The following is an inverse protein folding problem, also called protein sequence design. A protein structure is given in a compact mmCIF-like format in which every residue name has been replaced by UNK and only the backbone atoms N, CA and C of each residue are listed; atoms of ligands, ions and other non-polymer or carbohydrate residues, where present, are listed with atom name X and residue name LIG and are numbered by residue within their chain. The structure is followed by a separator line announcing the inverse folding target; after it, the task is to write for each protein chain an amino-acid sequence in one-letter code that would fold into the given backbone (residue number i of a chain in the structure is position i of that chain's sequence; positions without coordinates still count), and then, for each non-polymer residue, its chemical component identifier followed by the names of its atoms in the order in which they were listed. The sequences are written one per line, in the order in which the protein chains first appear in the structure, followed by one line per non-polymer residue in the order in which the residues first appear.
data_IF_061679915232
#
_entry.id   IF_061679915232
#
_cell.length_a   1.000
_cell.length_b   1.000
_cell.length_c   1.000
_cell.angle_alpha   90.00
_cell.angle_beta   90.00
_cell.angle_gamma   90.00
#
_symmetry.space_group_name_H-M   'P 1'
#
loop_
_entity.id
_entity.type
_entity.pdbx_description
1 polymer ?
#
# COMPACT_ATOMS: atom_id res chain seq x y z
N UNK A 1 20.27 20.72 -6.44
CA UNK A 1 19.06 21.45 -5.94
C UNK A 1 17.91 20.25 -5.55
N UNK A 2 17.98 20.53 -4.23
CA UNK A 2 16.64 19.43 -3.64
C UNK A 2 15.42 19.55 -4.39
N UNK A 3 15.17 19.07 -4.92
CA UNK A 3 13.79 18.69 -5.75
C UNK A 3 12.56 18.15 -4.78
N UNK A 4 13.00 18.27 -3.22
CA UNK A 4 11.62 18.02 -2.50
C UNK A 4 10.78 18.85 -2.30
N UNK A 5 9.19 18.83 -2.54
CA UNK A 5 8.44 19.53 -2.07
C UNK A 5 8.87 20.34 -1.29
N UNK A 6 8.21 21.72 -1.10
CA UNK A 6 8.67 22.74 -0.06
C UNK A 6 7.40 22.21 1.10
N UNK A 7 7.17 22.64 2.56
CA UNK A 7 6.54 21.93 3.14
C UNK A 7 4.91 22.90 3.52
N UNK A 8 5.31 24.52 2.66
CA UNK A 8 3.75 24.87 2.43
C UNK A 8 3.53 23.99 0.86
N UNK A 9 3.94 23.46 -0.14
CA UNK A 9 3.49 23.38 -0.99
C UNK A 9 2.71 22.27 -1.07
N UNK A 10 3.56 20.87 -0.23
CA UNK A 10 2.93 20.29 0.51
C UNK A 10 1.48 19.44 0.84
N UNK A 11 1.72 20.92 2.26
CA UNK A 11 0.64 21.33 2.57
C UNK A 11 -0.55 21.78 1.97
N UNK A 12 -0.38 22.42 1.19
CA UNK A 12 -1.61 23.25 -0.11
C UNK A 12 -2.38 22.30 -0.40
N UNK A 13 -1.03 21.04 -1.35
CA UNK A 13 -1.62 19.85 -2.22
C UNK A 13 -2.16 19.19 -1.01
N UNK A 14 -2.13 19.27 -0.13
CA UNK A 14 -2.73 17.68 0.87
C UNK A 14 -4.55 18.65 1.03
N UNK A 15 -4.29 19.67 1.50
CA UNK A 15 -5.74 20.61 2.07
C UNK A 15 -6.61 20.45 0.86
N UNK A 16 -5.94 20.64 -0.35
CA UNK A 16 -6.65 20.99 -1.69
C UNK A 16 -7.59 19.88 -2.07
N UNK A 17 -7.86 18.97 -1.31
CA UNK A 17 -8.92 17.63 -1.37
C UNK A 17 -9.20 17.26 -0.28
N UNK A 18 -10.37 16.35 -0.55
CA UNK A 18 -11.07 15.43 0.87
C UNK A 18 -9.78 14.59 1.36
N UNK A 19 -9.92 14.61 2.78
CA UNK A 19 -9.07 13.46 3.65
C UNK A 19 -9.19 12.36 2.78
N UNK A 20 -7.80 11.83 3.11
CA UNK A 20 -7.34 10.73 1.90
C UNK A 20 -7.54 9.19 2.82
N UNK A 21 -8.69 8.86 2.44
CA UNK A 21 -8.74 7.41 3.16
C UNK A 21 -9.20 6.52 2.07
N UNK A 22 -8.96 4.69 2.53
CA UNK A 22 -8.50 4.07 1.46
C UNK A 22 -8.57 2.71 1.54
N UNK A 23 -7.62 1.81 1.38
CA UNK A 23 -7.22 0.60 1.60
C UNK A 23 -6.29 -0.03 0.54
N UNK A 24 -5.50 -1.11 1.05
CA UNK A 24 -4.28 -1.83 0.01
C UNK A 24 -5.39 -2.55 -0.53
N UNK A 25 -5.12 -2.84 -2.14
CA UNK A 25 -6.54 -2.85 -2.40
C UNK A 25 -5.68 -4.35 -3.82
N UNK A 26 -6.03 -5.28 -3.35
CA UNK A 26 -5.91 -6.41 -5.02
C UNK A 26 -7.76 -7.13 -4.96
N UNK A 27 -7.95 -7.53 -6.10
CA UNK A 27 -9.74 -7.93 -6.22
C UNK A 27 -9.33 -9.61 -5.46
N UNK A 28 -10.39 -10.02 -4.32
CA UNK A 28 -10.48 -11.23 -3.74
C UNK A 28 -10.48 -12.14 -5.01
N UNK A 29 -10.58 -12.74 -6.11
CA UNK A 29 -10.01 -13.60 -6.79
C UNK A 29 -9.07 -13.57 -7.81
N UNK A 30 -8.22 -12.88 -7.14
CA UNK A 30 -6.24 -12.80 -7.26
C UNK A 30 -5.58 -13.39 -6.24
N UNK A 31 -4.93 -14.48 -6.80
CA UNK A 31 -4.05 -15.41 -5.95
C UNK A 31 -3.02 -14.63 -5.72
N UNK A 32 -2.85 -13.88 -6.18
CA UNK A 32 -1.29 -12.76 -6.50
C UNK A 32 -1.40 -11.48 -7.49
N UNK A 33 -0.42 -10.85 -7.50
CA UNK A 33 -0.47 -9.22 -8.23
C UNK A 33 0.04 -9.95 -9.54
N UNK A 34 0.58 -11.35 -10.16
CA UNK A 34 0.05 -11.34 -11.61
C UNK A 34 -1.07 -11.81 -11.97
N UNK A 35 -2.00 -12.41 -11.33
CA UNK A 35 -3.11 -12.30 -11.48
C UNK A 35 -3.92 -11.07 -11.71
N UNK A 36 -3.88 -10.22 -10.87
CA UNK A 36 -4.21 -8.75 -11.10
C UNK A 36 -3.96 -8.28 -12.20
N UNK A 37 -2.93 -8.25 -12.81
CA UNK A 37 -2.61 -7.47 -14.38
C UNK A 37 -2.14 -8.31 -15.23
N UNK A 38 -2.08 -9.00 -15.31
CA UNK A 38 -1.78 -10.59 -16.75
C UNK A 38 -3.08 -10.68 -17.51
N UNK A 39 -2.69 -10.58 -19.12
CA UNK A 39 -3.26 -11.09 -19.40
C UNK A 39 -5.09 -12.06 -19.49
N UNK A 40 -4.35 -13.28 -18.93
CA UNK A 40 -5.13 -14.45 -18.88
C UNK A 40 -6.13 -13.76 -17.73
N UNK A 41 -7.72 -13.87 -17.69
CA UNK A 41 -8.61 -13.82 -16.72
C UNK A 41 -8.65 -12.07 -16.32
N UNK A 42 -8.14 -10.97 -17.09
CA UNK A 42 -8.45 -9.71 -16.85
C UNK A 42 -9.63 -9.41 -16.56
N UNK A 43 -10.31 -9.61 -17.81
CA UNK A 43 -11.71 -9.24 -17.99
C UNK A 43 -12.79 -9.66 -16.63
N UNK A 44 -12.69 -10.53 -16.39
CA UNK A 44 -13.31 -11.54 -14.98
C UNK A 44 -12.83 -10.39 -13.70
N UNK A 45 -11.79 -9.95 -13.42
CA UNK A 45 -10.84 -9.29 -12.48
C UNK A 45 -11.24 -8.00 -12.53
N UNK A 46 -11.03 -7.58 -13.54
CA UNK A 46 -11.77 -6.14 -13.79
C UNK A 46 -13.31 -5.91 -13.36
N UNK A 47 -14.38 -7.20 -13.45
CA UNK A 47 -15.86 -6.59 -13.38
C UNK A 47 -15.46 -6.74 -11.98
N UNK A 48 -14.90 -8.04 -11.07
CA UNK A 48 -14.54 -7.93 -9.58
C UNK A 48 -14.03 -6.84 -8.96
N UNK A 49 -13.28 -5.94 -9.91
CA UNK A 49 -12.59 -4.74 -9.59
C UNK A 49 -13.85 -3.94 -9.61
N UNK A 50 -14.75 -3.28 -10.32
CA UNK A 50 -15.63 -2.53 -10.55
C UNK A 50 -16.36 -2.15 -9.49
N UNK A 51 -17.02 -3.96 -9.26
CA UNK A 51 -18.01 -4.49 -8.23
C UNK A 51 -17.31 -3.91 -6.68
N UNK A 52 -15.96 -4.53 -6.33
CA UNK A 52 -15.50 -3.96 -5.09
C UNK A 52 -15.24 -2.50 -5.17
N UNK A 53 -14.83 -2.17 -5.95
CA UNK A 53 -14.32 -0.46 -5.75
C UNK A 53 -15.91 0.55 -5.54
N UNK A 54 -16.93 0.21 -5.99
CA UNK A 54 -18.00 0.02 -6.14
C UNK A 54 -18.76 0.31 -4.56
N UNK A 55 -18.09 -1.11 -4.07
CA UNK A 55 -18.41 -1.34 -2.31
C UNK A 55 -17.65 -0.37 -1.87
N UNK A 56 -16.34 0.04 -2.05
CA UNK A 56 -15.41 1.00 -1.41
C UNK A 56 -16.19 2.28 -1.16
N UNK A 57 -16.26 3.02 -2.39
CA UNK A 57 -16.98 4.04 -2.57
C UNK A 57 -18.27 4.48 -1.84
N UNK A 58 -19.23 3.36 -1.81
CA UNK A 58 -20.39 3.32 -1.15
C UNK A 58 -20.12 3.50 0.69
N UNK A 59 -18.89 2.99 1.17
CA UNK A 59 -18.24 3.37 2.51
C UNK A 59 -17.24 4.69 2.20
N UNK A 60 -17.96 5.59 1.44
CA UNK A 60 -16.39 6.13 1.36
C UNK A 60 -15.55 6.53 1.38
N UNK A 61 -15.01 5.54 1.15
CA UNK A 61 -13.59 5.70 0.38
C UNK A 61 -13.45 6.16 -0.81
N UNK A 62 -12.14 6.74 -0.88
CA UNK A 62 -11.67 7.86 -2.16
C UNK A 62 -10.15 7.40 -2.87
N UNK A 63 -9.75 6.64 -2.02
CA UNK A 63 -8.25 6.36 -2.78
C UNK A 63 -7.95 4.42 -2.37
N UNK A 64 -7.31 3.99 -3.43
CA UNK A 64 -6.56 2.68 -3.09
C UNK A 64 -5.07 2.57 -3.20
N UNK A 65 -4.15 1.81 -2.36
CA UNK A 65 -3.14 1.82 -2.88
C UNK A 65 -2.58 0.40 -3.48
N UNK A 66 -2.16 0.72 -4.72
CA UNK A 66 -1.93 -0.96 -4.96
C UNK A 66 -0.70 -0.84 -6.12
N UNK A 67 -0.01 -2.41 -5.99
CA UNK A 67 1.38 -2.06 -6.51
C UNK A 67 1.13 -3.00 -7.88
N UNK A 68 1.29 -2.26 -9.05
CA UNK A 68 1.57 -3.19 -9.82
C UNK A 68 2.84 -3.99 -10.29
N UNK A 69 2.50 -5.10 -11.11
CA UNK A 69 3.30 -6.16 -11.15
C UNK A 69 4.37 -6.19 -12.19
N UNK A 70 5.82 -5.78 -12.07
CA UNK A 70 6.49 -5.21 -12.88
C UNK A 70 7.43 -6.72 -14.00
N UNK A 71 7.01 -7.71 -13.65
CA UNK A 71 7.15 -8.78 -14.44
C UNK A 71 6.34 -9.30 -15.26
N UNK A 72 5.14 -8.75 -15.42
CA UNK A 72 3.85 -8.83 -16.32
C UNK A 72 3.87 -7.65 -17.45
N UNK A 73 4.22 -6.17 -17.30
CA UNK A 73 4.52 -5.39 -17.91
C UNK A 73 6.35 -5.78 -19.02
N UNK A 74 7.32 -6.34 -17.95
CA UNK A 74 8.15 -7.23 -19.03
C UNK A 74 7.57 -7.82 -19.91
N UNK A 75 7.16 -9.16 -20.14
CA UNK A 75 6.64 -9.77 -20.36
C UNK A 75 5.18 -9.53 -21.81
N UNK A 76 4.49 -8.86 -21.11
CA UNK A 76 3.08 -7.89 -21.62
C UNK A 76 3.42 -6.83 -21.85
N UNK A 77 4.29 -6.29 -22.46
CA UNK A 77 4.21 -4.37 -22.17
C UNK A 77 3.09 -3.84 -22.63
N UNK A 78 2.60 -3.90 -23.63
CA UNK A 78 1.73 -3.27 -24.75
C UNK A 78 0.34 -3.58 -24.42
N UNK A 79 -0.37 -4.69 -23.65
CA UNK A 79 -1.53 -4.89 -23.26
C UNK A 79 -1.56 -4.23 -21.35
N UNK A 80 0.14 -5.19 -20.68
CA UNK A 80 -0.01 -4.42 -19.80
C UNK A 80 -0.65 -2.93 -19.35
N UNK A 81 -0.14 -1.92 -20.31
CA UNK A 81 -0.66 -0.58 -20.60
C UNK A 81 -2.16 -0.17 -20.89
N UNK A 82 -2.39 -1.03 -21.97
CA UNK A 82 -3.36 -0.98 -21.85
C UNK A 82 -4.52 -1.62 -20.44
N UNK A 83 -4.56 -2.44 -20.09
CA UNK A 83 -4.92 -2.76 -18.84
C UNK A 83 -4.88 -2.21 -17.91
N UNK A 84 -3.57 -1.17 -17.63
CA UNK A 84 -3.41 -0.53 -16.49
C UNK A 84 -4.74 0.80 -16.81
N UNK A 85 -4.41 1.59 -18.00
CA UNK A 85 -5.37 2.48 -17.86
C UNK A 85 -6.52 2.02 -18.11
N UNK A 86 -7.19 0.86 -17.94
CA UNK A 86 -8.19 0.56 -18.13
C UNK A 86 -8.93 0.22 -16.19
N UNK A 87 -7.59 -0.02 -15.59
CA UNK A 87 -8.44 -0.17 -14.41
C UNK A 87 -8.19 1.28 -13.37
N UNK A 88 -7.13 2.44 -14.11
CA UNK A 88 -7.49 3.89 -13.51
C UNK A 88 -8.90 4.16 -13.88
N UNK A 89 -9.32 3.80 -15.09
CA UNK A 89 -10.43 4.39 -15.88
C UNK A 89 -11.79 3.97 -15.10
N UNK A 90 -11.76 2.27 -14.04
CA UNK A 90 -12.98 2.09 -13.40
C UNK A 90 -12.65 2.24 -12.01
N UNK A 91 -10.96 2.65 -11.18
CA UNK A 91 -11.36 3.43 -10.06
C UNK A 91 -12.15 5.29 -10.40
N UNK A 92 -11.43 5.54 -11.28
CA UNK A 92 -11.77 6.83 -11.83
C UNK A 92 -13.62 6.70 -11.50
N UNK A 93 -14.51 6.28 -12.47
CA UNK A 93 -15.77 5.55 -12.23
C UNK A 93 -16.61 6.22 -11.38
N UNK A 94 -15.62 5.18 -9.76
CA UNK A 94 -15.88 5.45 -8.21
C UNK A 94 -15.40 5.84 -8.08
N UNK A 95 -14.57 8.01 -8.63
CA UNK A 95 -14.15 8.63 -7.74
C UNK A 95 -13.27 8.22 -6.62
N UNK A 96 -12.48 7.36 -7.31
CA UNK A 96 -11.33 6.55 -6.63
C UNK A 96 -9.88 6.73 -7.69
N UNK A 97 -9.39 7.63 -6.79
CA UNK A 97 -7.90 8.01 -7.51
C UNK A 97 -6.75 6.58 -6.48
N UNK A 98 -5.70 6.38 -7.47
CA UNK A 98 -4.82 5.56 -7.17
C UNK A 98 -3.43 5.83 -6.58
N UNK A 99 -3.13 5.11 -5.68
CA UNK A 99 -1.17 5.25 -5.05
C UNK A 99 -0.71 4.19 -5.69
N UNK A 100 0.19 4.72 -6.37
CA UNK A 100 1.45 3.43 -7.39
C UNK A 100 2.07 3.36 -6.69
N UNK A 101 2.48 1.98 -6.27
CA UNK A 101 3.82 1.43 -5.16
C UNK A 101 4.62 1.15 -6.54
N UNK A 102 5.73 1.30 -6.74
CA UNK A 102 7.15 0.50 -7.85
C UNK A 102 7.90 -0.22 -6.82
N UNK A 103 8.49 -0.08 -6.22
CA UNK A 103 9.34 -0.79 -5.69
C UNK A 103 8.89 -1.71 -4.05
N UNK A 104 9.22 -2.87 -3.57
CA UNK A 104 8.72 -3.20 -2.69
C UNK A 104 9.86 -4.45 -2.00
N UNK A 105 10.30 -4.61 -0.90
CA UNK A 105 11.02 -5.33 0.23
C UNK A 105 10.64 -6.56 0.72
N UNK A 106 9.23 -6.37 0.70
CA UNK A 106 8.68 -7.72 0.75
C UNK A 106 8.63 -8.33 -0.15
N UNK A 107 10.03 -9.66 0.32
CA UNK A 107 10.16 -10.47 -0.77
C UNK A 107 10.80 -11.68 0.13
N UNK A 108 9.89 -13.08 -0.81
CA UNK A 108 10.83 -14.35 -0.41
C UNK A 108 12.13 -14.73 -0.43
N UNK A 109 12.84 -15.36 -0.19
CA UNK A 109 14.12 -16.11 -0.87
C UNK A 109 14.47 -16.31 -2.27
N UNK A 110 15.74 -15.69 -2.60
CA UNK A 110 15.40 -15.92 -4.10
C UNK A 110 14.52 -17.31 -5.07
N UNK A 111 15.06 -18.66 -4.77
CA UNK A 111 14.35 -19.81 -5.14
C UNK A 111 13.01 -19.59 -4.98
N UNK A 112 12.38 -19.36 -3.71
CA UNK A 112 10.98 -18.84 -3.94
C UNK A 112 10.63 -17.81 -4.70
N UNK A 113 10.89 -16.62 -4.82
CA UNK A 113 10.84 -15.60 -5.40
C UNK A 113 10.74 -15.36 -6.68
N UNK A 114 12.14 -16.71 -7.82
CA UNK A 114 11.91 -16.84 -8.92
C UNK A 114 10.78 -18.09 -9.31
N UNK A 115 10.22 -18.85 -8.83
CA UNK A 115 8.94 -19.72 -9.24
C UNK A 115 7.74 -18.84 -9.26
N UNK A 116 7.58 -17.41 -8.60
CA UNK A 116 6.57 -16.80 -8.97
C UNK A 116 6.53 -15.80 -9.87
N UNK A 117 7.71 -16.04 -10.63
CA UNK A 117 7.80 -14.59 -12.14
C UNK A 117 7.33 -15.66 -13.22
N UNK A 118 6.76 -16.55 -13.02
CA UNK A 118 5.83 -17.00 -14.46
C UNK A 118 4.33 -16.58 -14.57
N UNK A 119 3.82 -16.47 -15.73
CA UNK A 119 2.54 -15.54 -15.85
C UNK A 119 1.94 -16.84 -16.22
N UNK A 120 0.81 -17.08 -16.53
CA UNK A 120 -0.34 -18.37 -16.87
C UNK A 120 -1.71 -18.20 -15.67
N UNK A 121 -1.80 -19.43 -15.48
CA UNK A 121 -2.55 -19.75 -14.15
C UNK A 121 -2.08 -19.92 -12.43
N UNK A 122 -2.66 -18.99 -11.95
CA UNK A 122 -1.74 -18.62 -10.60
C UNK A 122 -2.79 -19.14 -9.54
N UNK A 123 -1.79 -20.16 -8.83
CA UNK A 123 -2.35 -21.39 -7.65
C UNK A 123 -2.53 -20.20 -6.73
N UNK A 124 -3.49 -20.79 -5.81
CA UNK A 124 -3.54 -20.16 -4.44
C UNK A 124 -2.24 -20.57 -3.49
N UNK A 125 -1.28 -20.19 -3.01
CA UNK A 125 -0.79 -20.55 -1.80
C UNK A 125 -0.99 -19.86 -0.89
N UNK A 126 -1.30 -21.12 -0.05
CA UNK A 126 -1.74 -20.82 1.32
C UNK A 126 0.00 -20.41 2.00
N UNK A 127 -0.22 -18.77 2.72
CA UNK A 127 0.55 -17.98 3.26
C UNK A 127 1.85 -17.13 2.33
N UNK A 128 1.27 -16.96 1.41
CA UNK A 128 1.50 -15.79 -0.23
C UNK A 128 2.10 -14.72 0.88
N UNK A 129 0.71 -14.42 1.28
CA UNK A 129 0.49 -13.12 2.42
C UNK A 129 0.34 -13.71 3.87
N UNK A 130 -0.87 -14.08 4.13
CA UNK A 130 -1.43 -14.58 5.62
C UNK A 130 -1.30 -16.37 5.40
N UNK A 131 -1.26 -17.00 6.88
CA UNK A 131 -1.51 -17.93 6.93
C UNK A 131 -0.12 -18.69 7.48
N UNK A 132 0.05 -19.75 7.91
CA UNK A 132 1.16 -20.65 8.56
C UNK A 132 2.09 -21.54 7.68
N UNK A 133 2.09 -21.59 6.34
CA UNK A 133 2.83 -22.78 5.20
C UNK A 133 4.26 -21.63 5.28
N UNK A 134 3.89 -20.99 4.26
CA UNK A 134 4.90 -20.43 3.62
C UNK A 134 4.94 -18.71 3.95
N UNK A 135 6.10 -18.12 4.27
CA UNK A 135 5.97 -16.26 4.45
C UNK A 135 7.05 -15.91 3.42
N UNK A 136 6.24 -14.93 2.91
CA UNK A 136 6.61 -14.03 1.80
C UNK A 136 8.08 -12.75 2.38
N UNK A 137 8.25 -12.98 3.54
CA UNK A 137 9.17 -11.98 4.39
C UNK A 137 10.54 -12.70 4.58
N UNK A 138 10.78 -13.73 3.50
CA UNK A 138 11.74 -15.13 3.98
C UNK A 138 11.99 -15.36 5.30
N UNK A 139 12.58 -16.12 4.95
CA UNK A 139 13.69 -16.65 6.74
C UNK A 139 14.81 -15.66 7.54
N UNK A 140 14.28 -15.76 8.88
CA UNK A 140 15.48 -14.79 9.55
C UNK A 140 16.90 -15.26 9.12
N UNK A 141 17.10 -16.15 8.19
CA UNK A 141 18.80 -16.52 7.52
C UNK A 141 18.99 -15.49 6.50
N UNK A 142 17.96 -15.72 5.44
CA UNK A 142 18.07 -14.96 4.06
C UNK A 142 17.60 -14.02 3.97
N UNK A 143 18.09 -13.08 3.14
CA UNK A 143 17.37 -11.55 2.70
C UNK A 143 16.43 -11.95 1.65
N UNK A 144 15.88 -11.65 1.29
CA UNK A 144 14.63 -11.45 0.29
C UNK A 144 15.03 -11.27 -1.32
N UNK A 145 14.78 -12.10 -2.20
CA UNK A 145 15.31 -11.54 -3.21
C UNK A 145 14.72 -10.73 -4.59
N UNK A 146 14.96 -9.71 -5.01
CA UNK A 146 14.59 -8.63 -5.82
C UNK A 146 14.66 -8.91 -7.05
N UNK A 147 14.11 -9.00 -8.22
CA UNK A 147 14.79 -8.59 -9.65
C UNK A 147 15.59 -7.03 -10.19
N UNK A 148 15.34 -5.97 -8.93
CA UNK A 148 16.90 -5.22 -8.82
C UNK A 148 17.68 -5.78 -8.44
N UNK A 149 18.37 -7.06 -7.83
CA UNK A 149 19.41 -7.83 -7.47
C UNK A 149 20.15 -7.35 -8.75
N UNK A 150 19.72 -7.95 -9.83
CA UNK A 150 20.00 -8.32 -11.05
C UNK A 150 20.58 -7.18 -11.99
N UNK A 151 21.47 -6.58 -12.08
CA UNK A 151 21.80 -5.53 -13.00
C UNK A 151 20.66 -5.01 -14.35
N UNK A 152 20.88 -6.13 -15.43
CA UNK A 152 19.87 -5.79 -16.50
C UNK A 152 18.32 -5.84 -16.19
N UNK A 153 17.40 -6.63 -15.52
CA UNK A 153 16.73 -6.15 -15.09
C UNK A 153 16.46 -5.16 -13.90
N UNK A 154 17.29 -4.13 -13.30
CA UNK A 154 17.48 -3.24 -12.89
C UNK A 154 17.30 -2.02 -13.46
N UNK A 155 17.93 -1.85 -14.96
CA UNK A 155 17.74 -0.92 -15.92
C UNK A 155 16.62 -1.20 -16.57
N UNK A 156 16.19 -2.24 -16.63
CA UNK A 156 14.36 -2.69 -16.95
C UNK A 156 13.37 -1.81 -16.26
N UNK A 157 13.41 -2.01 -14.85
CA UNK A 157 13.07 -1.35 -14.02
C UNK A 157 12.86 0.09 -13.73
N UNK A 158 14.06 0.44 -13.86
CA UNK A 158 13.93 2.33 -14.24
C UNK A 158 13.56 2.43 -15.42
N UNK A 159 13.31 2.01 -16.55
CA UNK A 159 13.02 1.74 -17.75
C UNK A 159 11.12 2.30 -17.49
N UNK A 160 10.98 1.14 -16.95
CA UNK A 160 9.29 0.85 -16.20
C UNK A 160 8.99 1.96 -15.98
N UNK A 161 9.58 2.55 -14.56
CA UNK A 161 8.90 3.94 -13.77
C UNK A 161 9.25 4.54 -14.62
N UNK A 162 10.03 5.17 -15.21
CA UNK A 162 10.18 6.29 -16.27
C UNK A 162 9.03 6.11 -16.99
N UNK A 163 8.67 5.47 -17.35
CA UNK A 163 7.42 5.08 -18.54
C UNK A 163 6.19 5.46 -17.99
N UNK A 164 6.20 4.88 -16.72
CA UNK A 164 4.69 4.99 -16.47
C UNK A 164 4.47 6.49 -15.83
N UNK A 165 5.30 6.56 -15.07
CA UNK A 165 5.18 7.95 -14.69
C UNK A 165 5.54 9.26 -15.29
N UNK A 166 6.18 8.84 -16.68
CA UNK A 166 6.29 10.12 -17.47
C UNK A 166 4.60 10.51 -18.42
N UNK A 167 4.06 9.05 -18.38
CA UNK A 167 2.96 9.18 -19.26
C UNK A 167 1.23 9.68 -18.24
N UNK A 168 1.84 9.32 -17.23
CA UNK A 168 1.04 9.65 -16.03
C UNK A 168 1.37 10.76 -15.36
N UNK A 169 1.99 11.60 -15.48
CA UNK A 169 3.01 12.82 -14.70
C UNK A 169 1.66 13.82 -14.56
N UNK A 170 0.50 14.25 -15.36
CA UNK A 170 -0.55 15.33 -15.32
C UNK A 170 -1.87 14.70 -15.16
N UNK A 171 -2.08 13.45 -14.65
CA UNK A 171 -3.65 12.23 -14.37
C UNK A 171 -3.67 12.86 -13.07
N UNK A 172 -4.85 13.22 -12.85
CA UNK A 172 -5.56 13.19 -11.49
C UNK A 172 -5.90 12.15 -10.71
N UNK A 173 -6.11 10.69 -11.96
CA UNK A 173 -6.58 9.48 -11.12
C UNK A 173 -5.36 9.03 -10.42
N UNK A 174 -4.00 9.05 -10.61
CA UNK A 174 -3.34 8.98 -9.50
C UNK A 174 -3.38 10.03 -8.46
N UNK A 175 -3.17 10.14 -7.37
CA UNK A 175 -3.10 10.60 -6.40
C UNK A 175 -1.16 10.91 -5.69
N UNK A 176 -0.92 10.15 -6.03
CA UNK A 176 0.75 10.12 -5.36
C UNK A 176 1.46 8.55 -5.53
N UNK A 177 3.03 9.20 -6.17
CA UNK A 177 3.51 7.94 -6.24
C UNK A 177 4.05 7.56 -5.12
N UNK A 178 4.35 6.25 -4.40
CA UNK A 178 5.12 5.26 -3.38
C UNK A 178 5.99 4.65 -3.69
N UNK A 179 7.19 5.52 -3.91
CA UNK A 179 8.07 4.94 -4.55
C UNK A 179 8.85 3.16 -4.18
N UNK A 180 8.77 3.08 -3.05
CA UNK A 180 9.29 2.17 -2.50
C UNK A 180 8.48 1.50 -1.30
N UNK A 181 7.85 0.29 -1.70
CA UNK A 181 7.08 -0.32 -0.40
C UNK A 181 8.11 -0.95 0.96
N UNK A 182 7.93 -0.87 2.24
CA UNK A 182 8.63 -1.36 2.85
C UNK A 182 11.12 -1.71 2.21
N UNK A 183 11.01 -0.32 2.65
CA UNK A 183 12.72 -0.44 2.19
C UNK A 183 13.45 -1.15 3.09
N UNK A 184 14.37 -2.37 2.61
CA UNK A 184 14.94 -2.80 3.50
C UNK A 184 14.35 -3.89 4.45
N UNK A 185 13.00 -3.98 4.60
CA UNK A 185 12.26 -5.26 5.33
C UNK A 185 13.35 -6.58 4.46
N UNK A 186 12.38 -8.14 4.60
CA UNK A 186 12.79 -9.79 4.03
C UNK A 186 14.52 -9.60 4.06
N UNK A 187 14.78 -8.51 5.17
CA UNK A 187 16.17 -8.35 5.85
C UNK A 187 17.02 -8.06 4.82
N UNK A 188 16.52 -7.30 4.28
CA UNK A 188 17.54 -6.68 2.63
C UNK A 188 18.23 -5.74 2.88
N UNK A 189 17.76 -4.62 4.29
CA UNK A 189 18.68 -3.56 5.00
C UNK A 189 18.72 -2.42 4.00
N UNK A 190 20.09 -1.93 3.71
CA UNK A 190 20.43 -1.07 2.59
C UNK A 190 20.86 -1.84 1.21
N UNK A 191 20.57 -2.92 0.61
CA UNK A 191 20.05 -3.61 -0.71
C UNK A 191 19.73 -2.81 -1.75
N UNK A 192 18.57 -2.66 -1.01
CA UNK A 192 17.25 -1.74 -2.09
C UNK A 192 18.02 -0.34 -2.61
N UNK A 193 19.04 0.24 -1.60
CA UNK A 193 18.97 1.92 -1.29
C UNK A 193 19.49 2.40 -2.99
N UNK A 194 20.45 1.87 -3.63
CA UNK A 194 20.64 2.56 -4.61
C UNK A 194 19.19 2.49 -5.56
N UNK A 195 18.62 1.39 -6.08
CA UNK A 195 17.73 1.44 -6.64
C UNK A 195 16.51 2.31 -6.17
N UNK A 196 16.29 2.87 -5.09
CA UNK A 196 15.29 4.06 -4.36
C UNK A 196 16.08 5.07 -4.47
N UNK A 197 17.24 5.32 -4.10
CA UNK A 197 17.87 6.61 -5.12
C UNK A 197 17.47 6.66 -6.51
N UNK A 198 17.74 6.11 -7.19
CA UNK A 198 17.28 5.88 -8.70
C UNK A 198 15.90 5.98 -8.87
N UNK A 199 15.37 5.54 -8.77
CA UNK A 199 13.61 5.63 -8.80
C UNK A 199 13.34 7.42 -8.36
N UNK A 200 14.09 7.41 -7.33
CA UNK A 200 13.54 8.63 -6.63
C UNK A 200 14.33 10.23 -7.74
N UNK A 201 15.15 9.95 -8.39
CA UNK A 201 15.86 10.38 -9.16
C UNK A 201 15.02 10.93 -10.82
N UNK A 202 14.29 9.30 -10.93
CA UNK A 202 13.74 9.32 -12.24
C UNK A 202 12.47 9.94 -12.42
N UNK A 203 11.99 10.06 -11.10
CA UNK A 203 10.73 10.53 -10.79
C UNK A 203 10.86 12.11 -10.80
N UNK A 204 11.81 12.68 -9.65
CA UNK A 204 12.04 14.08 -9.92
C UNK A 204 12.54 14.56 -11.20
N UNK A 205 13.40 14.18 -12.12
CA UNK A 205 13.69 14.89 -13.50
C UNK A 205 12.50 14.57 -14.43
N UNK A 206 11.10 13.98 -14.18
CA UNK A 206 10.18 13.52 -15.10
C UNK A 206 9.06 15.02 -14.13
N UNK A 207 9.48 15.65 -13.25
CA UNK A 207 8.70 16.31 -12.20
C UNK A 207 6.64 16.35 -11.87
N UNK A 208 6.35 15.24 -11.93
CA UNK A 208 5.10 15.06 -11.81
C UNK A 208 4.02 16.05 -10.93
N UNK A 209 3.15 15.98 -11.23
CA UNK A 209 2.19 16.68 -10.68
C UNK A 209 1.38 16.14 -9.39
N UNK A 210 1.84 15.10 -8.65
CA UNK A 210 1.48 13.97 -8.01
C UNK A 210 3.03 14.14 -6.84
N UNK A 211 2.56 14.09 -5.76
CA UNK A 211 3.94 14.37 -5.03
C UNK A 211 4.22 12.48 -4.54
N UNK A 212 5.69 12.78 -4.29
CA UNK A 212 6.04 11.21 -4.13
C UNK A 212 6.32 10.50 -2.19
N UNK A 213 6.13 9.43 -1.90
CA UNK A 213 6.30 9.13 -0.95
C UNK A 213 7.03 7.70 -0.70
N UNK A 214 7.69 7.39 0.22
CA UNK A 214 8.30 5.96 0.65
C UNK A 214 7.70 5.63 1.83
N UNK A 215 7.28 4.18 1.92
CA UNK A 215 6.55 3.82 2.83
C UNK A 215 7.25 3.03 4.49
N UNK A 216 7.86 4.01 5.00
CA UNK A 216 8.28 4.14 5.75
C UNK A 216 8.51 3.03 7.26
N UNK A 217 8.43 1.95 7.73
CA UNK A 217 7.91 0.55 8.36
C UNK A 217 8.26 0.35 9.61
N UNK A 218 9.75 0.96 10.29
CA UNK A 218 10.71 0.72 11.27
C UNK A 218 9.45 1.46 11.96
N UNK A 219 9.01 0.92 13.50
CA UNK A 219 8.49 1.55 14.58
C UNK A 219 8.91 2.60 15.29
N UNK A 220 10.54 2.49 15.54
CA UNK A 220 11.24 3.30 16.16
C UNK A 220 12.18 4.07 15.24
N UNK A 221 11.27 5.18 15.02
CA UNK A 221 11.20 6.84 13.86
C UNK A 221 12.49 7.29 14.60
N UNK A 222 13.42 7.32 15.70
CA UNK A 222 14.68 8.21 16.23
C UNK A 222 15.64 7.41 15.67
N UNK A 223 15.51 5.50 15.53
CA UNK A 223 16.55 5.38 14.72
C UNK A 223 16.41 4.01 13.57
N UNK A 224 15.86 4.96 12.65
CA UNK A 224 15.82 4.41 11.27
C UNK A 224 16.89 3.96 10.85
N UNK A 225 16.93 3.10 10.02
CA UNK A 225 17.89 2.73 8.87
C UNK A 225 18.01 3.56 8.19
N UNK A 226 19.51 3.16 7.11
CA UNK A 226 19.83 4.80 6.36
C UNK A 226 18.90 4.23 5.45
N UNK A 227 18.32 3.40 4.74
CA UNK A 227 17.29 3.14 3.75
C UNK A 227 16.00 4.14 3.93
N UNK A 228 15.25 3.36 5.23
CA UNK A 228 13.84 4.45 5.91
C UNK A 228 14.36 6.13 6.25
N UNK A 229 15.88 6.27 6.71
CA UNK A 229 15.97 7.44 6.71
C UNK A 229 15.94 8.51 5.30
N UNK A 230 16.76 7.83 3.88
CA UNK A 230 16.84 8.02 2.76
C UNK A 230 15.39 8.44 2.56
N UNK A 231 14.28 7.17 2.67
CA UNK A 231 12.82 7.59 2.52
C UNK A 231 12.20 8.82 2.44
N UNK A 232 12.02 8.55 4.33
CA UNK A 232 11.60 9.64 4.94
C UNK A 232 11.83 11.22 4.51
N UNK A 233 13.81 11.31 4.07
CA UNK A 233 13.85 12.46 4.10
C UNK A 233 13.72 13.11 2.32
N UNK A 234 13.24 12.33 1.42
CA UNK A 234 13.17 12.55 0.07
C UNK A 234 11.47 12.53 0.06
N UNK A 235 10.21 12.20 0.82
CA UNK A 235 9.15 11.91 0.67
C UNK A 235 8.55 13.45 0.88
N UNK A 236 7.65 13.88 -0.39
CA UNK A 236 7.02 15.14 -0.27
C UNK A 236 5.66 14.94 1.01
N UNK A 237 5.45 14.02 0.53
CA UNK A 237 4.46 13.43 2.10
C UNK A 237 4.80 11.92 2.65
N UNK A 238 4.86 12.27 4.35
CA UNK A 238 5.53 11.19 4.65
C UNK A 238 4.37 10.00 4.78
N UNK A 239 4.72 8.79 4.55
CA UNK A 239 3.73 7.82 4.45
C UNK A 239 4.87 6.96 5.39
N UNK A 240 3.76 5.83 6.20
CA UNK A 240 4.48 5.09 7.28
C UNK A 240 3.55 3.91 7.92
N UNK A 241 3.72 3.15 7.90
CA UNK A 241 3.18 1.29 8.09
C UNK A 241 3.40 1.10 9.87
N UNK A 242 1.88 0.97 10.40
CA UNK A 242 1.96 0.55 11.55
C UNK A 242 0.64 0.17 11.94
N UNK A 243 1.19 -1.74 12.08
CA UNK A 243 0.01 -2.47 12.64
C UNK A 243 -0.01 -2.92 14.32
N UNK A 244 1.00 -2.21 15.08
CA UNK A 244 0.82 -2.62 16.58
C UNK A 244 -0.63 -1.33 17.08
N UNK A 245 -0.85 -1.69 18.54
CA UNK A 245 -1.76 -1.03 19.14
C UNK A 245 -2.24 0.11 18.97
N UNK A 246 -3.18 1.10 19.61
CA UNK A 246 -3.40 2.56 19.79
C UNK A 246 -2.60 3.23 20.12
N UNK A 247 -1.52 2.58 21.12
CA UNK A 247 -0.52 3.96 22.26
C UNK A 247 0.78 3.42 21.20
N UNK A 248 0.80 2.39 20.88
CA UNK A 248 2.19 2.33 19.44
C UNK A 248 1.93 2.86 18.58
N UNK A 249 0.76 3.17 17.81
CA UNK A 249 0.56 4.09 16.81
C UNK A 249 0.56 5.15 17.13
N UNK A 250 -0.46 5.82 18.09
CA UNK A 250 -0.15 7.66 18.79
C UNK A 250 1.14 7.31 18.76
N UNK A 251 2.15 7.28 19.25
CA UNK A 251 3.70 7.26 19.56
C UNK A 251 4.23 7.59 17.90
N UNK A 252 4.06 6.63 17.09
CA UNK A 252 5.20 6.76 15.95
C UNK A 252 4.49 8.04 15.39
N UNK A 253 3.27 7.80 15.24
CA UNK A 253 2.32 9.39 14.43
C UNK A 253 2.86 10.71 15.47
N UNK A 254 3.20 10.77 16.81
CA UNK A 254 3.78 11.90 16.98
C UNK A 254 5.25 12.54 16.70
N UNK A 255 6.01 11.27 16.31
CA UNK A 255 7.25 11.52 16.28
C UNK A 255 7.26 12.25 14.44
N UNK A 256 6.32 11.34 13.79
CA UNK A 256 6.66 11.67 12.43
C UNK A 256 6.05 12.95 11.64
N UNK A 257 4.74 13.37 12.70
CA UNK A 257 4.47 14.86 12.78
C UNK A 257 5.56 16.47 13.30
N UNK A 258 6.66 15.87 13.89
CA UNK A 258 7.81 16.60 13.84
C UNK A 258 8.56 17.26 12.49
N UNK A 259 8.17 15.96 11.52
CA UNK A 259 8.84 16.53 10.51
C UNK A 259 7.76 17.78 9.29
N UNK A 260 6.39 18.35 10.23
CA UNK A 260 5.65 19.61 9.27
C UNK A 260 5.41 18.93 8.36
N UNK A 261 5.23 18.09 7.64
CA UNK A 261 4.40 17.35 7.10
C UNK A 261 3.37 16.73 6.80
N UNK A 262 2.40 16.94 5.83
CA UNK A 262 1.14 16.11 5.92
C UNK A 262 1.69 14.55 5.86
N UNK A 263 1.20 13.91 6.40
CA UNK A 263 1.66 12.38 6.97
C UNK A 263 0.22 11.19 6.64
N UNK A 264 0.37 10.11 5.75
CA UNK A 264 -0.62 9.49 5.43
C UNK A 264 -0.03 7.88 5.76
N UNK A 265 -0.62 7.09 6.62
CA UNK A 265 -0.52 5.72 7.26
C UNK A 265 -1.19 4.98 5.91
N UNK A 266 -0.27 4.39 5.56
CA UNK A 266 -0.36 3.56 4.19
C UNK A 266 -0.28 2.05 4.42
N UNK A 267 -0.56 1.69 5.36
CA UNK A 267 -0.36 -0.08 5.85
C UNK A 267 -0.90 0.27 7.48
N UNK A 268 -2.00 -0.24 7.78
CA UNK A 268 -2.63 -0.38 9.38
C UNK A 268 -3.66 -1.80 9.20
N UNK A 269 -4.17 -2.05 10.76
CA UNK A 269 -5.63 -3.20 10.52
C UNK A 269 -4.47 -4.22 10.26
N UNK A 270 -4.79 -4.37 11.97
CA UNK A 270 -4.31 -5.88 12.10
C UNK A 270 -5.38 -6.12 13.91
N UNK A 271 -6.18 -6.96 13.36
CA UNK A 271 -7.28 -7.22 14.20
C UNK A 271 -6.63 -8.07 15.61
N UNK A 272 -5.87 -9.01 15.22
CA UNK A 272 -5.11 -10.11 16.63
C UNK A 272 -4.13 -9.56 17.20
N UNK A 273 -3.65 -8.21 16.64
CA UNK A 273 -2.58 -7.31 17.55
C UNK A 273 -3.22 -6.40 18.03
N UNK A 274 -4.76 -6.15 18.23
CA UNK A 274 -5.47 -4.85 18.62
C UNK A 274 -5.31 -3.74 18.25
N UNK A 275 -4.76 -3.75 16.85
CA UNK A 275 -4.79 -2.70 15.90
C UNK A 275 -6.34 -2.91 15.16
N UNK A 276 -7.08 -2.08 15.67
CA UNK A 276 -8.25 -1.89 14.65
C UNK A 276 -9.08 -0.94 14.54
N UNK A 277 -10.21 -1.02 13.64
CA UNK A 277 -11.16 0.23 12.98
C UNK A 277 -11.73 1.18 14.03
N UNK A 278 -12.21 0.59 15.05
CA UNK A 278 -12.86 1.43 16.26
C UNK A 278 -11.69 2.42 17.28
N UNK A 279 -10.47 1.92 17.15
CA UNK A 279 -9.31 2.82 17.92
C UNK A 279 -8.64 3.76 16.67
N UNK A 280 -8.50 3.14 15.49
CA UNK A 280 -7.54 3.58 14.73
C UNK A 280 -7.81 4.46 13.94
N UNK A 281 -8.80 4.01 13.12
CA UNK A 281 -10.02 5.34 12.21
C UNK A 281 -10.45 6.44 12.73
N UNK A 282 -10.66 6.90 13.79
CA UNK A 282 -10.91 8.01 14.24
C UNK A 282 -9.96 8.83 14.36
N UNK A 283 -8.70 8.31 15.05
CA UNK A 283 -7.61 9.09 15.09
C UNK A 283 -6.89 9.61 13.84
N UNK A 284 -6.99 8.47 13.02
CA UNK A 284 -6.67 9.45 11.82
C UNK A 284 -7.19 10.60 11.24
N UNK A 285 -8.66 10.60 11.42
CA UNK A 285 -9.58 11.59 11.07
C UNK A 285 -8.96 12.78 12.04
N UNK A 286 -9.46 12.60 12.79
CA UNK A 286 -9.59 14.00 14.59
C UNK A 286 -7.54 13.94 14.00
N UNK A 287 -6.46 13.72 13.48
CA UNK A 287 -5.44 14.03 13.59
C UNK A 287 -5.02 14.73 11.70
N UNK A 288 -5.59 14.39 11.02
CA UNK A 288 -5.76 14.99 9.51
C UNK A 288 -4.44 14.05 8.93
N UNK A 289 -4.84 12.74 9.24
CA UNK A 289 -3.93 11.75 8.62
C UNK A 289 -4.59 10.73 7.65
N UNK A 290 -3.86 11.13 6.16
CA UNK A 290 -4.77 9.95 5.53
C UNK A 290 -4.58 8.51 5.90
N UNK A 291 -4.89 7.56 5.25
CA UNK A 291 -4.91 6.27 5.84
C UNK A 291 -5.57 4.72 5.06
N UNK A 292 -4.88 4.23 4.70
CA UNK A 292 -5.18 2.95 3.83
C UNK A 292 -4.92 1.93 4.63
N UNK A 293 -6.10 1.07 4.80
CA UNK A 293 -6.08 -0.45 5.58
C UNK A 293 -5.12 -1.27 4.61
N UNK A 294 -4.93 -2.14 5.28
CA UNK A 294 -4.28 -3.79 4.31
C UNK A 294 -5.80 -4.17 4.00
N UNK A 295 -5.65 -5.16 2.83
CA UNK A 295 -7.20 -5.52 2.46
C UNK A 295 -7.95 -4.89 2.54
N UNK A 296 -9.17 -5.69 1.95
CA UNK A 296 -10.24 -4.90 1.55
C UNK A 296 -11.75 -6.24 1.34
N UNK A 297 -11.78 -6.96 0.80
CA UNK A 297 -12.72 -7.91 0.18
C UNK A 297 -11.61 -9.66 0.96
N UNK A 298 -11.87 -10.24 1.46
CA UNK A 298 -11.31 -11.58 1.56
C UNK A 298 -11.52 -12.65 0.13
N UNK A 299 -10.10 -12.71 0.14
CA UNK A 299 -10.05 -13.59 -1.23
C UNK A 299 -9.29 -15.10 -1.31
N UNK A 300 -8.36 -14.81 -2.22
CA UNK A 300 -7.44 -15.69 -2.92
C UNK A 300 -6.13 -15.25 -2.56
N UNK A 301 -6.01 -14.53 -1.88
CA UNK A 301 -5.10 -13.69 -1.65
C UNK A 301 -4.59 -13.85 0.21
N UNK A 302 -5.64 -14.35 0.68
CA UNK A 302 -5.84 -14.22 2.21
C UNK A 302 -5.42 -13.35 2.89
N UNK A 303 -5.72 -12.55 3.06
CA UNK A 303 -4.90 -10.93 4.15
C UNK A 303 -5.72 -10.94 5.11
N UNK A 304 -7.18 -12.02 5.15
CA UNK A 304 -7.63 -12.49 6.23
C UNK A 304 -6.97 -13.04 7.33
N UNK A 305 -5.73 -13.77 7.10
CA UNK A 305 -5.12 -14.63 7.68
C UNK A 305 -3.75 -14.02 8.50
N UNK A 306 -3.45 -13.97 9.77
CA UNK A 306 -2.10 -13.57 10.13
C UNK A 306 -1.39 -14.13 9.26
N UNK A 307 -0.20 -13.27 9.72
CA UNK A 307 1.18 -13.52 8.62
C UNK A 307 2.10 -14.69 9.60
N UNK A 308 3.20 -15.49 8.98
CA UNK A 308 3.72 -16.99 9.42
C UNK A 308 4.19 -16.38 10.75
N UNK A 309 4.96 -14.92 10.87
CA UNK A 309 5.55 -14.90 12.13
C UNK A 309 5.05 -13.96 12.95
N UNK A 310 3.60 -13.73 13.04
CA UNK A 310 2.73 -13.52 14.09
C UNK A 310 2.44 -14.59 14.81
N UNK A 311 2.15 -16.29 14.16
CA UNK A 311 1.73 -16.89 14.42
C UNK A 311 2.69 -17.87 15.37
N UNK A 312 4.31 -17.41 14.77
CA UNK A 312 5.59 -18.08 15.28
C UNK A 312 5.82 -17.06 16.46
N UNK A 313 5.62 -16.20 16.71
CA UNK A 313 5.53 -15.43 17.90
C UNK A 313 5.18 -16.18 19.03
N UNK A 314 3.49 -15.92 18.53
CA UNK A 314 2.56 -16.35 19.68
C UNK A 314 2.57 -18.11 20.05
N UNK A 315 2.96 -18.59 18.97
CA UNK A 315 3.62 -20.25 19.35
C UNK A 315 4.84 -20.21 20.20
N UNK A 316 5.76 -18.95 20.50
CA UNK A 316 6.69 -19.02 21.31
C UNK A 316 6.75 -18.31 22.26
N UNK A 317 5.46 -17.37 22.70
CA UNK A 317 4.57 -16.67 23.86
C UNK A 317 3.61 -16.75 23.70
N UNK A 318 3.05 -17.74 24.72
CA UNK A 318 1.61 -18.05 24.67
C UNK A 318 1.01 -16.58 25.92
N UNK A 319 1.76 -16.05 26.33
CA UNK A 319 1.17 -14.45 27.29
C UNK A 319 1.19 -13.27 26.47
N UNK A 320 1.39 -13.57 25.18
CA UNK A 320 0.71 -12.09 24.19
C UNK A 320 -0.36 -12.26 24.06
N UNK A 321 -1.13 -11.34 23.91
CA UNK A 321 -2.38 -10.65 24.30
C UNK A 321 -3.03 -10.64 23.14
N UNK A 322 -2.65 -11.69 22.00
CA UNK A 322 -3.43 -11.31 20.87
C UNK A 322 -4.53 -12.52 20.45
N UNK A 323 -5.55 -11.72 19.99
CA UNK A 323 -6.69 -12.59 19.65
C UNK A 323 -6.28 -13.32 18.37
N UNK A 324 -5.97 -14.40 17.98
CA UNK A 324 -6.55 -14.98 16.83
C UNK A 324 -7.22 -16.04 16.54
N UNK A 325 -8.64 -15.32 16.94
CA UNK A 325 -10.31 -15.48 16.59
C UNK A 325 -10.54 -14.30 15.74
N UNK A 326 -10.10 -13.28 15.52
CA UNK A 326 -10.26 -12.23 14.68
C UNK A 326 -9.46 -12.48 13.16
N UNK A 327 -10.32 -11.98 12.24
CA UNK A 327 -9.53 -11.87 10.99
C UNK A 327 -8.60 -10.46 11.05
N UNK A 328 -7.09 -10.68 10.69
CA UNK A 328 -6.26 -10.01 10.71
C UNK A 328 -6.64 -8.77 9.93
N UNK A 329 -6.76 -8.75 8.60
CA UNK A 329 -7.20 -7.56 7.94
C UNK A 329 -8.68 -7.85 7.10
N UNK A 330 -8.59 -7.28 6.42
CA UNK A 330 -9.83 -6.95 5.21
C UNK A 330 -11.59 -6.62 5.76
N UNK A 331 -12.10 -6.17 5.28
CA UNK A 331 -13.10 -5.07 5.81
C UNK A 331 -14.48 -6.31 5.52
N UNK A 332 -14.32 -6.84 4.09
CA UNK A 332 -15.59 -7.58 4.02
C UNK A 332 -15.38 -9.70 3.56
N UNK A 333 -16.48 -9.99 3.74
CA UNK A 333 -16.47 -11.49 3.21
C UNK A 333 -15.93 -11.77 1.65
N UNK A 334 -15.85 -12.72 1.33
CA UNK A 334 -16.23 -13.05 -0.17
C UNK A 334 -17.51 -12.59 -0.71
N UNK A 335 -18.28 -12.56 0.12
CA UNK A 335 -19.52 -12.51 -0.27
C UNK A 335 -20.03 -10.63 -0.38
N UNK A 336 -19.02 -10.32 0.06
CA UNK A 336 -19.72 -8.63 0.07
C UNK A 336 -20.28 -8.15 1.12
N UNK A 337 -20.65 -9.22 2.34
CA UNK A 337 -21.23 -9.32 3.50
C UNK A 337 -19.78 -8.55 4.98
N UNK A 338 -20.08 -7.22 5.38
CA UNK A 338 -18.95 -6.79 6.14
C UNK A 338 -18.42 -7.72 6.93
N UNK A 339 -17.36 -8.04 7.54
CA UNK A 339 -16.72 -8.86 8.12
C UNK A 339 -17.48 -8.25 10.02
N UNK A 340 -17.20 -7.48 10.08
CA UNK A 340 -17.94 -6.52 11.26
C UNK A 340 -18.69 -5.41 11.18
N UNK A 341 -19.70 -5.24 10.72
CA UNK A 341 -21.08 -4.51 10.01
C UNK A 341 -20.55 -3.14 11.54
N UNK A 342 -20.13 -3.17 12.51
CA UNK A 342 -20.14 -2.05 13.17
C UNK A 342 -18.92 -1.32 12.95
N UNK A 343 -17.52 -1.74 12.07
CA UNK A 343 -16.31 -1.24 12.03
C UNK A 343 -16.69 -0.47 10.95
N UNK A 344 -17.75 -1.46 10.11
CA UNK A 344 -18.37 -0.26 8.63
C UNK A 344 -19.20 1.57 9.10
N UNK A 345 -19.78 1.31 10.14
CA UNK A 345 -20.73 2.07 10.04
C UNK A 345 -19.81 3.28 10.91
N UNK A 346 -18.53 2.84 11.96
CA UNK A 346 -17.45 3.80 11.76
C UNK A 346 -16.87 4.33 10.71
N UNK A 347 -16.50 3.46 9.66
CA UNK A 347 -16.06 3.89 8.26
C UNK A 347 -16.63 4.91 7.70
N UNK A 348 -17.94 4.92 7.78
CA UNK A 348 -18.78 5.43 6.80
C UNK A 348 -18.85 6.84 7.55
N UNK A 349 -19.18 6.59 8.93
CA UNK A 349 -19.46 7.80 9.89
C UNK A 349 -18.76 9.25 9.63
N UNK A 350 -17.14 8.51 9.72
CA UNK A 350 -15.74 9.60 9.75
C UNK A 350 -15.67 9.74 8.49
N UNK A 351 -16.07 8.97 7.35
CA UNK A 351 -15.85 9.53 5.91
C UNK A 351 -16.72 10.77 5.49
N UNK A 352 -18.07 10.64 6.02
CA UNK A 352 -18.96 11.30 6.19
C UNK A 352 -19.03 12.75 6.34
N UNK A 353 -18.38 13.02 7.79
CA UNK A 353 -17.42 14.12 8.49
C UNK A 353 -16.89 14.46 7.74
N UNK A 354 -15.53 14.09 7.23
CA UNK A 354 -14.73 14.45 6.17
C UNK A 354 -15.41 15.15 5.55
N UNK A 355 -16.08 14.49 4.79
CA UNK A 355 -16.62 15.04 3.11
C UNK A 355 -17.52 16.24 3.65
N UNK A 356 -18.03 16.52 4.69
CA UNK A 356 -19.55 17.71 4.90
C UNK A 356 -18.10 18.85 5.80
N UNK A 357 -17.06 18.41 6.47
CA UNK A 357 -16.31 19.75 6.54
C UNK A 357 -15.88 20.08 5.34
N UNK A 358 -15.23 19.48 4.59
CA UNK A 358 -14.22 19.77 3.65
C UNK A 358 -15.40 20.92 2.67
N UNK A 359 -16.17 20.42 2.44
CA UNK A 359 -17.55 20.80 1.63
C UNK A 359 -17.82 22.68 2.29
N UNK A 360 -17.97 22.41 3.78
CA UNK A 360 -18.22 23.67 4.19
C UNK A 360 -16.95 24.43 3.98
N UNK A 361 -15.82 24.14 4.15
CA UNK A 361 -14.57 25.04 4.25
C UNK A 361 -14.40 25.71 2.79
N UNK A 362 -14.69 24.85 1.45
CA UNK A 362 -14.51 25.38 0.39
C UNK A 362 -15.53 26.46 0.08
N UNK A 363 -16.97 26.17 0.51
CA UNK A 363 -18.14 27.31 0.32
C UNK A 363 -18.08 28.60 1.08
N UNK A 364 -16.89 28.57 1.97
CA UNK A 364 -16.36 29.53 2.98
C UNK A 364 -15.01 30.49 2.42
N UNK A 365 -14.61 29.98 1.40
CA UNK A 365 -13.68 30.38 0.25
C UNK A 365 -14.32 31.32 -0.91
#
# INVERSE_FOLDING_TARGET
MDLRWSIDKAWNWYNARPWIRGCNYMSRDCANRIDQWQELGFEERLKTTDEELSLAASIGFNSIRIIPEFIVWLKEHDGFMERFERYLEVAHKHKISCMIVFGNDCMPPKDEALKRLTLGEQKVEWGYHGGRKVSQHGTFCEHGYHLLDEPEMAQKHYEWVKEIVTKYKDDDRIIMWDVFNEPGNSNRKSMSLPHLKKFVEIIREINPVQPITVGVWGADIDNLSEIERFGLDNSDIISYHSYGELKIGVEVLKKLKKFKRPVVNTEWLARCMNNNVQEMFPIFYLENVGCYNWGFVAGKYQTYEPWNSIWDKYEKDKNINWDFTKWFHDLYRPSLHPYDPKEIEIVKHFCKLADEEFEKERNNQ
#
